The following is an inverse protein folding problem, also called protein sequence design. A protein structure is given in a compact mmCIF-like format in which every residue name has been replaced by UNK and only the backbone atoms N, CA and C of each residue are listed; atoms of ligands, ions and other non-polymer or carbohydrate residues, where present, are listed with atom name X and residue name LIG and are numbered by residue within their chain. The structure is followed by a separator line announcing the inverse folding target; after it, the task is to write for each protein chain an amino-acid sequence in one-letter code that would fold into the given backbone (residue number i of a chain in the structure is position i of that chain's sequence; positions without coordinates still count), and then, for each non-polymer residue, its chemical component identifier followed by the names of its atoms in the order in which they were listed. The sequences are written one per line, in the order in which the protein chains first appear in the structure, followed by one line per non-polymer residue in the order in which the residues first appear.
data_IF_563708739034
#
_entry.id   IF_563708739034
#
_cell.length_a   1.000
_cell.length_b   1.000
_cell.length_c   1.000
_cell.angle_alpha   90.00
_cell.angle_beta   90.00
_cell.angle_gamma   90.00
#
_symmetry.space_group_name_H-M   'P 1'
#
loop_
_entity.id
_entity.type
_entity.pdbx_description
1 polymer ?
#
# COMPACT_ATOMS: atom_id res chain seq x y z
N UNK A 1 11.24 7.30 7.81
CA UNK A 1 9.87 7.31 7.80
C UNK A 1 10.01 5.53 7.26
N UNK A 2 9.66 4.60 8.20
CA UNK A 2 9.50 3.00 7.76
C UNK A 2 7.66 3.19 6.95
N UNK A 3 7.84 2.42 5.94
CA UNK A 3 6.35 2.34 4.84
C UNK A 3 5.36 1.75 5.59
N UNK A 4 5.66 1.09 6.74
CA UNK A 4 4.48 1.07 7.79
C UNK A 4 3.50 2.09 8.21
N UNK A 5 4.42 3.41 8.86
CA UNK A 5 4.18 4.50 9.40
C UNK A 5 3.59 5.19 8.24
N UNK A 6 3.84 5.15 6.78
CA UNK A 6 3.42 6.23 5.74
C UNK A 6 2.46 5.54 5.44
N UNK A 7 2.23 4.06 5.22
CA UNK A 7 0.82 3.58 5.00
C UNK A 7 -0.16 3.84 6.10
N UNK A 8 0.24 3.77 7.47
CA UNK A 8 -1.11 3.56 8.15
C UNK A 8 -1.46 5.39 8.60
N UNK A 9 -0.64 6.46 8.23
CA UNK A 9 -0.98 7.80 8.11
C UNK A 9 -1.78 7.75 7.17
N UNK A 10 -2.03 7.34 5.97
CA UNK A 10 -2.96 7.72 4.27
C UNK A 10 -4.28 6.51 4.98
N UNK A 11 -3.78 5.63 5.27
CA UNK A 11 -5.26 4.98 6.28
C UNK A 11 -6.33 5.73 6.96
N UNK A 12 -5.70 6.54 8.09
CA UNK A 12 -5.95 7.03 9.37
C UNK A 12 -6.42 8.40 8.22
N UNK A 13 -5.91 9.32 7.42
CA UNK A 13 -6.26 10.24 6.98
C UNK A 13 -8.06 9.83 5.79
N UNK A 14 -7.76 8.49 5.32
CA UNK A 14 -8.83 8.04 4.43
C UNK A 14 -10.14 7.75 5.31
N UNK A 15 -10.06 7.61 6.77
CA UNK A 15 -11.09 6.84 7.63
C UNK A 15 -10.67 5.34 7.19
N UNK A 16 -9.99 4.85 7.10
CA UNK A 16 -9.88 3.09 6.33
C UNK A 16 -9.28 2.57 7.70
N UNK A 17 -9.34 1.57 8.23
CA UNK A 17 -9.18 0.63 8.67
C UNK A 17 -7.87 -0.78 8.51
N UNK A 18 -7.02 -0.97 8.97
CA UNK A 18 -6.02 -2.50 8.56
C UNK A 18 -7.00 -3.33 8.19
N UNK A 19 -7.80 -3.87 8.55
CA UNK A 19 -9.09 -4.83 8.34
C UNK A 19 -9.72 -4.58 6.89
N UNK A 20 -10.07 -2.94 6.70
CA UNK A 20 -11.13 -2.74 5.61
C UNK A 20 -10.18 -2.60 4.23
N UNK A 21 -8.82 -2.48 4.64
CA UNK A 21 -7.86 -2.25 3.45
C UNK A 21 -7.96 -3.99 2.89
N UNK A 22 -7.35 -4.79 3.78
CA UNK A 22 -7.58 -6.22 3.75
C UNK A 22 -8.64 -6.99 3.16
N UNK A 23 -9.68 -6.66 3.25
CA UNK A 23 -10.86 -6.84 2.82
C UNK A 23 -11.21 -6.43 1.46
N UNK A 24 -11.16 -5.41 1.67
CA UNK A 24 -10.33 -4.44 -0.13
C UNK A 24 -9.76 -4.91 -1.06
N UNK A 25 -8.43 -5.59 -0.47
CA UNK A 25 -7.44 -6.12 -1.39
C UNK A 25 -7.53 -7.58 -1.96
N UNK A 26 -8.78 -8.64 -0.90
CA UNK A 26 -8.84 -9.55 -0.83
C UNK A 26 -10.64 -9.94 -1.92
N UNK A 27 -11.61 -8.44 -1.80
CA UNK A 27 -12.41 -9.02 -2.70
C UNK A 27 -12.63 -9.50 -4.00
N UNK A 28 -11.96 -9.30 -4.99
CA UNK A 28 -11.45 -10.10 -6.09
C UNK A 28 -10.01 -11.37 -5.95
N UNK A 29 -9.84 -11.15 -5.07
CA UNK A 29 -8.77 -12.83 -5.21
C UNK A 29 -9.73 -14.15 -4.93
N UNK A 30 -8.99 -15.03 -5.72
CA UNK A 30 -9.29 -16.73 -5.31
C UNK A 30 -8.71 -16.49 -3.82
N UNK A 31 -9.15 -17.90 -3.45
CA UNK A 31 -9.26 -17.85 -1.68
C UNK A 31 -7.19 -18.33 -1.59
N UNK A 32 -6.84 -18.59 -2.43
CA UNK A 32 -5.41 -18.97 -2.27
C UNK A 32 -4.14 -17.82 -2.74
N UNK A 33 -5.04 -17.04 -2.98
CA UNK A 33 -4.48 -15.78 -3.31
C UNK A 33 -4.63 -14.46 -1.87
N UNK A 34 -5.35 -14.44 -1.12
CA UNK A 34 -5.92 -13.82 0.03
C UNK A 34 -4.86 -13.84 1.09
N UNK A 35 -4.57 -12.49 1.79
CA UNK A 35 -3.92 -12.13 2.47
C UNK A 35 -4.57 -11.98 3.91
N UNK A 36 -4.06 -11.54 4.94
CA UNK A 36 -4.77 -11.26 6.16
C UNK A 36 -3.50 -10.20 6.98
N UNK A 37 -4.66 -9.62 7.69
CA UNK A 37 -3.71 -8.19 8.52
C UNK A 37 -2.26 -8.47 9.09
N UNK A 38 -2.21 -9.67 9.64
CA UNK A 38 -0.95 -10.07 10.35
C UNK A 38 -0.21 -10.13 9.26
N UNK A 39 -0.02 -11.00 7.85
CA UNK A 39 0.40 -10.91 6.89
C UNK A 39 0.86 -9.71 5.76
N UNK A 40 0.06 -8.89 6.06
CA UNK A 40 0.03 -7.36 4.88
C UNK A 40 0.97 -6.54 6.38
N UNK A 41 0.92 -6.48 7.44
CA UNK A 41 1.32 -6.10 8.82
C UNK A 41 3.25 -6.10 8.50
N UNK A 42 3.39 -7.47 8.58
CA UNK A 42 4.44 -7.85 8.57
C UNK A 42 5.30 -7.72 7.15
N UNK A 43 4.89 -7.73 6.15
CA UNK A 43 5.34 -7.35 4.91
C UNK A 43 5.70 -6.01 5.02
N UNK A 44 4.89 -4.67 5.70
CA UNK A 44 5.18 -3.30 5.43
C UNK A 44 6.20 -2.80 6.55
N UNK A 45 6.16 -4.27 7.38
CA UNK A 45 7.14 -3.73 8.50
C UNK A 45 8.50 -4.16 8.29
N UNK A 46 8.77 -5.38 7.47
CA UNK A 46 9.96 -5.71 6.81
C UNK A 46 10.50 -4.93 5.43
N UNK A 47 9.64 -4.13 5.14
CA UNK A 47 9.85 -3.91 3.57
C UNK A 47 9.85 -4.56 2.22
N UNK A 48 9.01 -5.55 2.76
CA UNK A 48 8.85 -6.51 1.53
C UNK A 48 7.64 -6.46 0.22
N UNK A 49 7.34 -5.20 0.80
CA UNK A 49 5.78 -5.05 -0.58
C UNK A 49 6.39 -4.96 -1.62
N UNK A 50 5.35 -6.22 -2.85
CA UNK A 50 5.34 -5.63 -3.78
C UNK A 50 4.80 -5.11 -4.63
N UNK A 51 5.49 -4.74 -5.76
CA UNK A 51 4.98 -3.99 -6.42
C UNK A 51 3.83 -4.00 -6.56
N UNK A 52 2.97 -5.01 -7.17
CA UNK A 52 1.27 -5.07 -7.32
C UNK A 52 0.58 -4.94 -6.26
N UNK A 53 1.24 -5.49 -4.98
CA UNK A 53 0.27 -5.13 -3.85
C UNK A 53 0.43 -3.55 -3.52
N UNK A 54 1.26 -2.57 -4.02
CA UNK A 54 1.46 -1.44 -3.68
C UNK A 54 0.34 -0.88 -4.47
N UNK A 55 0.28 -1.01 -5.83
CA UNK A 55 -1.03 -0.63 -6.76
C UNK A 55 -2.13 -0.92 -6.12
N UNK A 56 -2.42 -2.30 -5.46
CA UNK A 56 -3.63 -2.57 -5.00
C UNK A 56 -4.02 -1.74 -3.63
N UNK A 57 -2.85 -1.43 -2.74
CA UNK A 57 -3.35 -0.87 -1.42
C UNK A 57 -3.79 0.73 -2.11
N UNK A 58 -2.49 1.69 -3.14
CA UNK A 58 -2.95 2.96 -3.37
C UNK A 58 -4.81 3.09 -3.95
N UNK A 59 -4.91 2.24 -4.89
CA UNK A 59 -6.57 2.02 -5.38
C UNK A 59 -7.15 1.80 -4.19
N UNK A 60 -6.77 0.92 -3.11
CA UNK A 60 -8.03 0.81 -1.86
C UNK A 60 -8.08 2.41 -1.06
N UNK A 61 -6.69 2.99 -1.16
CA UNK A 61 -6.87 4.37 -0.24
C UNK A 61 -7.17 5.49 -1.08
N UNK A 62 -7.86 5.15 -2.43
CA UNK A 62 -7.65 6.31 -3.10
C UNK A 62 -6.39 7.25 -3.90
N UNK A 63 -5.95 6.15 -3.76
CA UNK A 63 -4.58 6.96 -4.82
C UNK A 63 -4.16 6.18 -5.88
N UNK A 64 -3.27 6.78 -6.13
CA UNK A 64 -2.68 6.14 -7.55
C UNK A 64 -1.12 5.96 -7.85
N UNK A 65 -0.42 5.59 -8.50
CA UNK A 65 1.05 5.75 -8.17
C UNK A 65 1.65 5.89 -9.96
N UNK A 66 2.09 7.20 -9.56
CA UNK A 66 2.93 7.42 -11.14
C UNK A 66 4.48 7.81 -11.38
N UNK A 67 4.76 7.13 -12.03
CA UNK A 67 6.05 7.39 -13.09
C UNK A 67 6.33 8.45 -13.01
N UNK A 68 6.99 9.48 -13.01
CA UNK A 68 7.60 10.83 -13.25
C UNK A 68 9.13 10.78 -13.47
N UNK A 69 9.44 11.06 -14.27
CA UNK A 69 10.88 11.77 -14.81
C UNK A 69 11.38 12.35 -13.46
N UNK A 70 12.97 11.65 -13.24
CA UNK A 70 13.75 11.74 -11.89
C UNK A 70 14.04 13.53 -13.05
N UNK A 71 13.75 14.90 -12.56
CA UNK A 71 13.97 16.11 -12.67
C UNK A 71 15.31 15.81 -11.96
N UNK A 72 16.52 15.75 -12.29
CA UNK A 72 18.06 15.58 -12.47
C UNK A 72 17.78 17.17 -11.88
N UNK A 73 18.08 17.92 -10.44
CA UNK A 73 17.80 19.17 -10.68
C UNK A 73 19.25 19.63 -11.26
N UNK A 74 19.83 19.57 -12.07
CA UNK A 74 20.48 20.73 -12.74
C UNK A 74 20.35 21.93 -12.59
N UNK A 75 21.51 22.58 -11.67
CA UNK A 75 21.25 23.52 -11.36
C UNK A 75 21.29 24.72 -11.99
N UNK A 76 20.45 25.71 -12.61
CA UNK A 76 20.45 27.03 -12.80
C UNK A 76 19.90 28.42 -12.17
#
# INVERSE_FOLDING_TARGET
MNIKNEIKSYLAATGITMTELVERLNKDLPENKKTSVQNLSNKLSRGSLRYDEAQQIAIAIGKHIEWVDNKKDDGQ
#
